data_IF_473159464523
#
_entry.id   IF_473159464523
#
_cell.length_a   1.000
_cell.length_b   1.000
_cell.length_c   1.000
_cell.angle_alpha   90.00
_cell.angle_beta   90.00
_cell.angle_gamma   90.00
#
_symmetry.space_group_name_H-M   'P 1'
#
loop_
_entity.id
_entity.type
_entity.pdbx_description
1 polymer ?
#
# COMPACT_ATOMS: atom_id res chain seq x y z
N UNK A 1 -3.60 3.45 -11.71
CA UNK A 1 -3.85 2.97 -13.07
C UNK A 1 -3.01 1.51 -12.70
N UNK A 2 -3.95 0.08 -13.37
CA UNK A 2 -2.97 -0.99 -13.02
C UNK A 2 -2.00 -1.21 -14.15
N UNK A 3 -1.42 -0.93 -15.21
CA UNK A 3 -0.62 -1.04 -15.89
C UNK A 3 0.87 -0.59 -15.93
N UNK A 4 0.81 -0.10 -14.26
CA UNK A 4 2.17 0.46 -14.06
C UNK A 4 2.59 -0.41 -13.46
N UNK A 5 4.15 -0.70 -14.09
CA UNK A 5 5.47 -1.59 -13.66
C UNK A 5 6.04 -1.25 -12.59
N UNK A 6 6.79 -0.01 -12.37
CA UNK A 6 6.99 0.54 -11.01
C UNK A 6 6.35 0.86 -9.54
N UNK A 7 5.20 -0.32 -9.49
CA UNK A 7 4.59 0.20 -7.97
C UNK A 7 5.15 -1.71 -7.07
N UNK A 8 4.59 -1.30 -6.08
CA UNK A 8 4.42 -2.68 -4.92
C UNK A 8 3.65 -3.34 -5.76
N UNK A 9 4.20 -5.36 -5.89
CA UNK A 9 3.36 -6.02 -6.44
C UNK A 9 3.04 -6.92 -5.36
N UNK A 10 1.74 -7.04 -5.25
CA UNK A 10 1.07 -8.54 -4.34
C UNK A 10 1.01 -10.24 -5.57
N UNK A 11 1.62 -10.49 -4.62
CA UNK A 11 2.11 -11.84 -5.57
C UNK A 11 1.45 -12.96 -4.42
N UNK A 12 0.62 -14.00 -4.96
CA UNK A 12 0.11 -14.68 -4.55
C UNK A 12 0.25 -15.87 -4.68
N UNK A 13 0.71 -16.97 -3.70
CA UNK A 13 1.77 -18.64 -3.79
C UNK A 13 0.19 -19.36 -4.13
N UNK A 14 0.53 -20.74 -4.42
CA UNK A 14 -0.11 -22.06 -4.76
C UNK A 14 -1.01 -22.61 -3.54
N UNK A 15 -2.27 -22.92 -3.37
CA UNK A 15 -2.86 -23.58 -2.27
C UNK A 15 -3.60 -22.44 -1.74
N UNK A 16 -3.55 -21.54 -1.88
CA UNK A 16 -3.77 -20.44 -0.91
C UNK A 16 -5.62 -19.94 -0.80
N UNK A 17 -6.02 -20.08 0.36
CA UNK A 17 -7.44 -19.42 0.40
C UNK A 17 -7.87 -18.66 1.03
N UNK A 18 -8.61 -17.50 0.44
CA UNK A 18 -8.54 -16.10 0.52
C UNK A 18 -10.17 -15.93 1.13
N UNK A 19 -10.17 -15.22 1.93
CA UNK A 19 -11.47 -15.61 2.57
C UNK A 19 -12.15 -14.15 2.13
N UNK A 20 -13.52 -14.00 2.38
CA UNK A 20 -14.87 -12.87 1.60
C UNK A 20 -14.19 -11.42 2.53
N UNK A 21 -14.12 -10.84 2.32
CA UNK A 21 -13.70 -9.44 2.99
C UNK A 21 -12.24 -9.10 3.48
N UNK A 22 -10.93 -10.24 2.55
CA UNK A 22 -9.86 -9.89 2.67
C UNK A 22 -9.50 -8.61 2.21
N UNK A 23 -8.62 -7.63 2.59
CA UNK A 23 -8.16 -6.27 1.81
C UNK A 23 -6.72 -6.47 2.00
N UNK A 24 -6.07 -5.97 0.95
CA UNK A 24 -4.57 -5.76 0.98
C UNK A 24 -4.35 -4.15 0.89
N UNK A 25 -3.74 -3.57 1.48
CA UNK A 25 -3.65 -2.41 1.59
C UNK A 25 -2.22 -2.44 0.47
N UNK A 26 -2.36 -1.61 -0.59
CA UNK A 26 -1.02 -1.25 -1.51
C UNK A 26 -0.34 0.21 -1.53
N UNK A 27 0.35 0.19 -2.46
CA UNK A 27 0.72 1.92 -2.52
C UNK A 27 1.35 2.43 -1.65
N UNK A 28 1.99 1.85 -0.45
CA UNK A 28 3.36 1.87 0.58
C UNK A 28 2.40 3.16 1.06
N UNK A 29 3.39 3.98 1.40
CA UNK A 29 2.99 5.31 2.54
C UNK A 29 2.04 6.30 1.70
N UNK A 30 1.21 5.65 0.44
CA UNK A 30 0.53 6.51 -0.02
C UNK A 30 0.87 8.20 0.05
N UNK A 31 2.37 8.61 0.08
CA UNK A 31 2.20 10.23 -0.09
C UNK A 31 2.64 10.76 1.49
N UNK A 32 1.93 10.03 2.60
CA UNK A 32 1.81 10.57 3.80
C UNK A 32 3.33 10.44 4.88
N UNK A 33 4.29 11.38 4.82
CA UNK A 33 5.44 11.08 5.64
C UNK A 33 5.64 11.82 7.05
N UNK A 34 5.81 10.62 8.32
CA UNK A 34 5.44 10.77 9.64
C UNK A 34 6.69 11.92 10.03
N UNK A 35 7.54 11.88 9.24
CA UNK A 35 9.04 12.29 9.87
C UNK A 35 8.55 13.44 9.56
N UNK A 36 7.70 14.12 8.25
CA UNK A 36 7.91 15.63 8.38
C UNK A 36 7.02 16.55 8.85
N UNK A 37 7.03 17.64 8.40
CA UNK A 37 6.17 18.62 9.54
C UNK A 37 4.47 17.99 9.24
N UNK A 38 4.37 17.98 7.99
CA UNK A 38 2.60 17.80 7.69
C UNK A 38 2.86 15.96 7.22
N UNK A 39 1.96 15.34 7.12
CA UNK A 39 1.84 14.07 6.59
C UNK A 39 0.61 14.24 5.65
N UNK A 40 0.09 15.30 5.49
CA UNK A 40 -0.64 15.78 4.26
C UNK A 40 -0.01 15.55 2.83
N UNK A 41 -0.45 14.82 1.59
CA UNK A 41 0.48 14.55 0.45
C UNK A 41 -0.07 16.09 -0.74
N UNK A 42 0.76 16.84 0.05
CA UNK A 42 0.66 18.09 -0.80
C UNK A 42 0.75 18.09 -2.25
N UNK A 43 1.52 17.31 -2.86
CA UNK A 43 1.74 17.50 -4.04
C UNK A 43 0.69 16.57 -5.20
N UNK A 44 -0.12 15.99 -4.20
CA UNK A 44 -1.53 15.44 -5.07
C UNK A 44 -2.74 16.05 -5.18
N UNK A 45 -2.37 17.39 -4.45
CA UNK A 45 -3.41 18.68 -5.01
C UNK A 45 -3.07 18.85 -5.86
N UNK A 46 -2.92 18.19 -7.50
CA UNK A 46 -2.94 19.36 -8.61
C UNK A 46 -3.52 20.36 -9.52
N UNK A 47 -5.20 20.70 -8.28
CA UNK A 47 -5.77 21.52 -8.66
C UNK A 47 -5.23 22.96 -8.17
N UNK A 48 -4.53 22.91 -6.94
CA UNK A 48 -4.47 24.03 -6.01
C UNK A 48 -2.62 24.85 -6.39
N UNK A 49 -2.98 25.69 -6.85
CA UNK A 49 -1.94 26.52 -7.33
C UNK A 49 -1.15 26.80 -6.12
N UNK A 50 -1.58 26.76 -5.07
CA UNK A 50 -0.55 27.03 -3.73
C UNK A 50 0.24 26.24 -3.27
N UNK A 51 0.36 24.82 -4.31
CA UNK A 51 0.91 23.43 -3.50
C UNK A 51 1.78 23.28 -4.57
N UNK A 52 2.06 24.51 -5.28
CA UNK A 52 2.52 23.98 -6.93
C UNK A 52 4.40 24.06 -6.17
N UNK A 53 5.23 23.18 -6.77
CA UNK A 53 6.21 22.98 -6.24
C UNK A 53 6.54 21.98 -4.63
N UNK A 54 5.28 21.48 -4.27
CA UNK A 54 5.48 20.38 -3.16
C UNK A 54 6.36 19.35 -3.34
N UNK A 55 7.43 18.79 -2.77
CA UNK A 55 7.77 17.54 -2.56
C UNK A 55 7.28 16.03 -2.52
N UNK A 56 7.64 15.60 -3.37
CA UNK A 56 7.02 13.85 -3.73
C UNK A 56 7.42 13.26 -2.10
N UNK A 57 6.45 12.99 -1.51
CA UNK A 57 6.33 12.11 0.03
C UNK A 57 6.37 10.97 -0.39
N UNK A 58 6.60 10.35 -1.77
CA UNK A 58 5.64 8.73 -2.24
C UNK A 58 6.61 7.84 -1.34
N UNK A 59 6.85 6.93 -0.71
CA UNK A 59 7.47 6.02 -0.75
C UNK A 59 6.60 4.50 -0.78
N UNK A 60 7.55 3.59 -1.55
CA UNK A 60 7.49 2.13 -1.95
C UNK A 60 7.50 1.58 -0.22
N UNK A 61 6.34 0.43 -0.17
CA UNK A 61 6.34 -0.61 1.18
C UNK A 61 7.73 -1.05 1.38
N UNK A 62 8.38 -0.99 1.70
CA UNK A 62 9.82 -1.39 1.99
C UNK A 62 9.60 -3.37 1.68
N UNK A 63 8.51 -3.87 2.20
CA UNK A 63 8.19 -5.22 1.65
C UNK A 63 7.23 -5.55 1.15
N UNK A 64 7.99 -6.93 0.32
CA UNK A 64 6.89 -7.37 -0.27
C UNK A 64 6.31 -8.33 0.50
N UNK A 65 4.56 -7.77 -0.20
CA UNK A 65 3.34 -8.96 0.86
C UNK A 65 3.57 -10.01 0.02
N UNK A 66 3.98 -11.07 0.58
CA UNK A 66 3.37 -12.36 0.16
C UNK A 66 2.81 -13.20 0.98
N UNK A 67 1.67 -13.47 0.31
CA UNK A 67 0.74 -14.31 0.99
C UNK A 67 1.18 -15.90 1.02
N UNK A 68 1.69 -16.73 2.44
CA UNK A 68 2.12 -17.65 2.13
C UNK A 68 0.75 -18.36 3.32
N UNK A 69 -0.18 -18.82 2.86
CA UNK A 69 -1.24 -19.46 3.74
C UNK A 69 -0.27 -21.05 3.86
N UNK A 70 -0.34 -21.12 5.59
CA UNK A 70 -0.63 -22.78 5.69
C UNK A 70 -2.13 -23.54 5.55
N UNK A 71 -2.42 -24.47 5.93
CA UNK A 71 -3.50 -24.83 5.83
C UNK A 71 -3.59 -25.44 7.60
N UNK A 72 -4.40 -24.68 8.06
CA UNK A 72 -5.23 -24.66 9.18
C UNK A 72 -6.38 -23.49 9.47
N UNK A 73 -7.45 -24.35 10.31
CA UNK A 73 -8.92 -24.52 10.29
C UNK A 73 -9.79 -22.92 10.79
N UNK A 74 -8.67 -21.58 11.17
CA UNK A 74 -9.53 -20.66 11.82
C UNK A 74 -8.25 -18.94 10.93
N UNK A 75 -8.41 -18.73 9.88
CA UNK A 75 -8.30 -17.99 9.45
C UNK A 75 -8.89 -16.34 9.57
N UNK A 76 -8.92 -15.90 10.96
CA UNK A 76 -8.99 -14.87 11.34
C UNK A 76 -8.34 -13.78 10.43
N UNK A 77 -9.10 -12.49 9.68
CA UNK A 77 -8.54 -11.73 8.93
C UNK A 77 -7.31 -11.46 9.13
N UNK A 78 -6.54 -11.40 7.87
CA UNK A 78 -5.39 -10.85 7.34
C UNK A 78 -5.56 -9.42 7.10
N UNK A 79 -5.05 -8.41 8.28
CA UNK A 79 -4.96 -7.21 8.22
C UNK A 79 -3.22 -7.27 8.68
N UNK A 80 -2.79 -7.30 7.71
CA UNK A 80 -1.18 -6.75 8.37
C UNK A 80 -1.32 -5.09 7.80
N UNK A 81 -1.39 -4.88 9.59
CA UNK A 81 -1.06 -3.51 9.53
C UNK A 81 0.43 -3.36 10.28
N UNK A 82 1.38 -2.53 9.90
CA UNK A 82 2.76 -2.24 10.38
C UNK A 82 3.22 -3.86 10.37
#
# INVERSE_FOLDING_TARGET
>A
MPDRADVDWLMNGSFCSIGSGASFIMAGNKGHRHDWVSAFPFLDMAEEAAFTGASNGFQQADDLVGLAAGRHSDCDAITLLW
#
